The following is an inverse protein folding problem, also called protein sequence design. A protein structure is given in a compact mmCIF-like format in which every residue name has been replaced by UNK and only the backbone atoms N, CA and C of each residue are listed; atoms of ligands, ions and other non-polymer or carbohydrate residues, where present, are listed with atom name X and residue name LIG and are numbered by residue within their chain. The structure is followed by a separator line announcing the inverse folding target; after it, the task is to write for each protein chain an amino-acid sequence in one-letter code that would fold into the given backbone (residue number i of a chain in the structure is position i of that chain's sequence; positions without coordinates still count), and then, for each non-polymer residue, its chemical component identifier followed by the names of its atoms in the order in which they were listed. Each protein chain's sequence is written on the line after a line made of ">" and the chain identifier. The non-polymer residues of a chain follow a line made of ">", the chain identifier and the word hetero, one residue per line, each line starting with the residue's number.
data_IF_212618675451
#
_entry.id   IF_212618675451
#
_cell.length_a   1.000
_cell.length_b   1.000
_cell.length_c   1.000
_cell.angle_alpha   90.00
_cell.angle_beta   90.00
_cell.angle_gamma   90.00
#
_symmetry.space_group_name_H-M   'P 1'
#
loop_
_entity.id
_entity.type
_entity.pdbx_description
1 polymer ?
#
# COMPACT_ATOMS: atom_id res chain seq x y z
N UNK A 1 5.95 -43.33 -6.98
CA UNK A 1 6.19 -43.58 -5.37
C UNK A 1 7.64 -43.51 -4.59
N UNK A 2 8.54 -44.68 -4.61
CA UNK A 2 9.35 -44.52 -4.85
C UNK A 2 10.72 -43.85 -4.83
N UNK A 3 10.57 -43.29 -6.02
CA UNK A 3 11.68 -42.18 -6.86
C UNK A 3 11.63 -41.25 -6.31
N UNK A 4 10.39 -40.42 -5.59
CA UNK A 4 10.20 -38.83 -5.35
C UNK A 4 11.15 -39.05 -3.66
N UNK A 5 10.39 -40.38 -3.24
CA UNK A 5 11.47 -40.56 -1.60
C UNK A 5 12.88 -40.08 -1.39
N UNK A 6 13.47 -40.76 -2.46
CA UNK A 6 15.38 -40.56 -3.08
C UNK A 6 15.11 -39.06 -3.26
N UNK A 7 14.71 -38.53 -3.97
CA UNK A 7 14.46 -37.17 -4.38
C UNK A 7 14.65 -36.31 -2.92
N UNK A 8 13.90 -36.39 -2.59
CA UNK A 8 13.58 -35.59 -1.28
C UNK A 8 14.52 -35.64 0.20
N UNK A 9 15.34 -37.11 -0.16
CA UNK A 9 16.42 -37.38 0.98
C UNK A 9 17.30 -36.59 0.23
N UNK A 10 17.86 -36.78 -0.88
CA UNK A 10 19.10 -35.93 -1.47
C UNK A 10 18.99 -34.29 -1.35
N UNK A 11 17.64 -33.89 -1.35
CA UNK A 11 17.49 -32.36 -1.06
C UNK A 11 17.54 -31.77 0.44
N UNK A 12 17.25 -32.83 1.96
CA UNK A 12 17.47 -32.78 3.10
C UNK A 12 18.69 -32.86 2.97
N UNK A 13 19.56 -33.81 2.58
CA UNK A 13 21.07 -33.85 3.01
C UNK A 13 21.64 -32.90 2.71
N UNK A 14 21.69 -32.32 1.27
CA UNK A 14 22.46 -31.29 0.55
C UNK A 14 22.08 -29.49 1.55
N UNK A 15 20.99 -29.41 2.73
CA UNK A 15 20.77 -28.66 3.04
C UNK A 15 21.33 -28.81 4.80
N UNK A 16 21.43 -30.18 4.44
CA UNK A 16 22.18 -30.48 6.34
C UNK A 16 23.80 -29.78 6.23
N UNK A 17 24.46 -30.48 5.10
CA UNK A 17 26.06 -30.40 4.86
C UNK A 17 25.96 -28.74 4.49
N UNK A 18 25.21 -27.99 3.96
CA UNK A 18 25.67 -26.51 3.84
C UNK A 18 25.23 -25.71 5.17
N UNK A 19 24.60 -26.11 6.17
CA UNK A 19 24.32 -25.60 7.44
C UNK A 19 25.17 -25.95 8.03
N UNK A 20 25.50 -27.16 8.46
CA UNK A 20 27.40 -27.76 8.52
C UNK A 20 28.27 -26.35 8.28
N UNK A 21 28.88 -26.22 7.23
CA UNK A 21 29.73 -25.71 6.23
C UNK A 21 29.37 -24.03 7.11
N UNK A 22 28.26 -23.64 6.70
CA UNK A 22 28.19 -22.32 7.07
C UNK A 22 28.50 -21.96 8.82
N UNK A 23 28.04 -23.10 9.60
CA UNK A 23 28.13 -22.72 10.91
C UNK A 23 30.11 -22.95 11.11
N UNK A 24 30.52 -23.71 10.61
CA UNK A 24 32.35 -24.22 11.23
C UNK A 24 32.89 -22.76 10.49
N UNK A 25 32.32 -22.02 9.03
CA UNK A 25 32.57 -21.18 9.02
C UNK A 25 32.80 -19.74 9.70
N UNK A 26 31.48 -19.82 9.97
CA UNK A 26 31.12 -18.34 11.33
C UNK A 26 31.50 -18.66 12.91
N UNK A 27 32.41 -19.80 13.16
CA UNK A 27 33.10 -20.42 14.21
C UNK A 27 34.46 -20.19 13.85
N UNK A 28 35.45 -19.80 12.81
CA UNK A 28 36.70 -19.62 11.86
C UNK A 28 36.53 -18.07 12.37
N UNK A 29 35.51 -17.40 11.91
CA UNK A 29 35.30 -16.11 11.76
C UNK A 29 35.70 -15.38 13.07
N UNK A 30 34.55 -15.86 14.31
CA UNK A 30 34.42 -15.65 15.25
C UNK A 30 35.88 -16.14 16.10
N UNK A 31 37.06 -17.10 15.90
CA UNK A 31 37.76 -17.26 16.20
C UNK A 31 39.06 -16.21 15.97
N UNK A 32 39.10 -15.87 14.66
CA UNK A 32 39.89 -15.19 13.90
C UNK A 32 39.56 -13.64 14.31
N UNK A 33 38.65 -13.36 14.93
CA UNK A 33 38.05 -12.14 15.57
C UNK A 33 38.39 -12.01 16.82
N UNK A 34 38.49 -13.00 17.27
CA UNK A 34 38.73 -12.88 18.39
C UNK A 34 40.79 -12.93 18.77
N UNK A 35 41.15 -13.24 18.35
CA UNK A 35 42.75 -13.47 17.97
C UNK A 35 42.91 -11.60 17.15
N UNK A 36 42.62 -10.99 16.59
CA UNK A 36 42.44 -9.93 16.13
C UNK A 36 41.55 -8.75 16.25
N UNK A 37 41.11 -8.51 17.61
CA UNK A 37 40.20 -7.25 17.46
C UNK A 37 39.76 -6.04 16.78
N UNK A 38 40.98 -6.11 16.55
CA UNK A 38 41.22 -4.44 15.50
C UNK A 38 41.50 -4.48 13.61
N UNK A 39 40.83 -6.04 13.58
CA UNK A 39 40.95 -6.15 12.22
C UNK A 39 39.49 -5.46 11.49
N UNK A 40 39.77 -4.44 10.56
CA UNK A 40 38.21 -3.64 10.29
C UNK A 40 37.20 -4.91 9.30
N UNK A 41 38.25 -5.31 8.97
CA UNK A 41 37.34 -6.25 7.78
C UNK A 41 36.63 -7.44 8.54
N UNK A 42 37.29 -8.04 9.18
CA UNK A 42 36.52 -8.98 10.49
C UNK A 42 35.66 -8.52 11.04
N UNK A 43 35.72 -7.01 11.60
CA UNK A 43 34.82 -6.39 12.49
C UNK A 43 33.44 -6.25 11.77
N UNK A 44 34.01 -5.59 10.07
CA UNK A 44 32.96 -5.29 8.65
C UNK A 44 32.17 -6.78 8.58
N UNK A 45 32.49 -7.74 8.44
CA UNK A 45 31.62 -9.34 8.59
C UNK A 45 31.35 -9.81 9.41
N UNK A 46 31.44 -9.55 11.05
CA UNK A 46 30.68 -9.72 11.75
C UNK A 46 29.68 -9.12 11.72
N UNK A 47 29.51 -7.45 11.56
CA UNK A 47 28.92 -6.37 11.94
C UNK A 47 27.26 -6.92 10.63
N UNK A 48 27.56 -7.72 9.51
CA UNK A 48 27.28 -7.75 8.32
C UNK A 48 26.31 -8.79 8.62
N UNK A 49 27.12 -9.83 9.22
CA UNK A 49 26.34 -11.53 9.74
C UNK A 49 24.95 -10.81 11.05
N UNK A 50 25.50 -10.12 12.07
CA UNK A 50 24.68 -9.56 12.73
C UNK A 50 23.44 -8.78 12.68
N UNK A 51 23.76 -7.82 11.49
CA UNK A 51 23.25 -7.23 10.76
C UNK A 51 21.96 -8.13 10.03
N UNK A 52 22.32 -9.22 9.44
CA UNK A 52 21.35 -10.21 8.61
C UNK A 52 20.83 -10.83 9.66
N UNK A 53 21.20 -11.56 10.48
CA UNK A 53 20.66 -11.85 11.61
C UNK A 53 19.04 -11.30 12.33
N UNK A 54 19.63 -10.20 12.77
CA UNK A 54 18.35 -9.65 12.74
C UNK A 54 17.48 -8.94 12.17
N UNK A 55 17.83 -8.93 10.95
CA UNK A 55 16.88 -8.82 9.68
C UNK A 55 16.09 -10.05 9.78
N UNK A 56 16.32 -11.18 9.62
CA UNK A 56 16.20 -12.61 9.46
C UNK A 56 15.08 -12.67 10.21
N UNK A 57 15.08 -12.25 12.11
CA UNK A 57 14.01 -12.68 13.25
C UNK A 57 13.42 -11.54 12.99
N UNK A 58 13.66 -10.32 12.94
CA UNK A 58 12.68 -9.18 12.74
C UNK A 58 11.75 -9.70 11.42
N UNK A 59 12.40 -10.56 10.23
CA UNK A 59 11.21 -10.71 9.39
C UNK A 59 10.78 -12.61 9.59
N UNK A 60 11.30 -13.40 10.82
CA UNK A 60 10.31 -14.40 10.95
C UNK A 60 9.35 -13.90 12.20
N UNK A 61 9.37 -12.51 13.31
CA UNK A 61 8.23 -12.01 14.19
C UNK A 61 7.52 -11.68 13.66
N UNK A 62 7.65 -10.74 12.04
CA UNK A 62 6.78 -10.18 11.47
C UNK A 62 5.81 -11.27 10.79
N UNK A 63 6.43 -12.40 10.11
CA UNK A 63 5.48 -13.60 9.64
C UNK A 63 4.60 -14.24 10.76
N UNK A 64 5.45 -14.59 11.78
CA UNK A 64 4.29 -14.83 13.08
C UNK A 64 3.60 -13.93 13.87
N UNK A 65 3.51 -12.61 13.97
CA UNK A 65 2.85 -11.77 14.76
C UNK A 65 1.89 -11.08 13.60
N UNK A 66 2.36 -10.79 12.49
CA UNK A 66 1.96 -9.63 11.29
C UNK A 66 1.72 -10.57 10.13
N UNK A 67 1.00 -11.50 10.07
CA UNK A 67 0.52 -12.40 8.83
C UNK A 67 0.22 -11.62 7.22
N UNK A 68 -0.50 -10.86 8.13
CA UNK A 68 -0.83 -9.66 7.10
C UNK A 68 -0.25 -8.57 6.44
N UNK A 69 1.30 -8.33 7.08
CA UNK A 69 2.01 -7.47 6.11
C UNK A 69 2.85 -8.63 4.97
N UNK A 70 2.26 -10.05 4.43
CA UNK A 70 2.32 -10.98 3.98
C UNK A 70 1.54 -11.00 2.80
N UNK A 71 0.03 -10.62 3.28
CA UNK A 71 -1.10 -10.81 2.60
C UNK A 71 -1.72 -9.67 2.07
N UNK A 72 -2.26 -9.51 0.94
CA UNK A 72 -3.06 -8.35 0.48
C UNK A 72 -4.10 -7.77 1.03
N UNK A 73 -4.11 -6.46 2.01
CA UNK A 73 -5.67 -6.56 2.58
C UNK A 73 -6.49 -5.95 1.74
N UNK A 74 -7.64 -6.41 2.04
CA UNK A 74 -8.77 -6.12 1.09
C UNK A 74 -9.33 -4.23 1.71
N UNK A 75 -9.08 -3.97 0.54
CA UNK A 75 -9.38 -2.11 0.69
C UNK A 75 -11.30 -1.85 0.93
N UNK A 76 -11.70 -1.18 1.94
CA UNK A 76 -12.83 -0.82 2.35
C UNK A 76 -13.79 -0.40 1.24
N UNK A 77 -15.13 -1.20 0.72
CA UNK A 77 -15.90 -0.67 0.21
C UNK A 77 -16.78 -0.46 0.82
N UNK A 78 -18.31 -0.02 0.51
CA UNK A 78 -19.49 -0.26 0.48
C UNK A 78 -20.77 -0.09 -0.42
N UNK A 79 -21.98 -0.55 -0.54
CA UNK A 79 -22.76 -0.07 -1.54
C UNK A 79 -23.27 0.99 -1.35
N UNK A 80 -23.82 2.21 -2.23
CA UNK A 80 -24.23 2.91 -1.64
C UNK A 80 -25.71 3.68 -2.84
N UNK A 81 -26.37 4.29 -2.93
CA UNK A 81 -27.32 4.54 -4.28
C UNK A 81 -27.42 6.20 -4.19
N UNK A 82 -27.51 6.62 -5.47
CA UNK A 82 -27.53 8.16 -5.34
C UNK A 82 -28.84 8.30 -6.80
N UNK A 83 -29.53 9.38 -6.49
CA UNK A 83 -30.76 8.81 -7.93
C UNK A 83 -31.14 8.06 -8.06
N UNK A 84 -31.26 6.62 -7.16
CA UNK A 84 -31.29 5.70 -7.90
C UNK A 84 -30.42 4.65 -8.54
N UNK A 85 -29.12 5.05 -8.56
CA UNK A 85 -27.68 4.59 -9.37
C UNK A 85 -26.97 3.85 -7.94
N UNK A 86 -27.32 2.53 -8.75
CA UNK A 86 -26.20 2.03 -7.18
C UNK A 86 -24.83 2.18 -7.89
N UNK A 87 -24.12 2.85 -6.60
CA UNK A 87 -22.63 3.59 -6.55
C UNK A 87 -21.62 2.35 -6.15
N UNK A 88 -20.58 2.29 -5.80
CA UNK A 88 -19.38 1.51 -5.20
C UNK A 88 -18.79 2.66 -4.38
N UNK A 89 -18.45 2.74 -3.10
CA UNK A 89 -17.61 4.10 -2.59
C UNK A 89 -16.57 3.41 -1.62
N UNK A 90 -15.43 3.72 -1.70
CA UNK A 90 -13.72 3.22 -1.11
C UNK A 90 -14.63 4.66 0.20
N UNK A 91 -13.79 3.80 1.31
CA UNK A 91 -14.19 4.68 2.28
C UNK A 91 -12.25 4.44 2.46
N UNK A 92 -12.06 5.61 2.66
CA UNK A 92 -10.98 6.45 3.29
C UNK A 92 -10.53 8.09 4.20
N UNK A 93 -10.59 7.22 5.42
CA UNK A 93 -10.54 8.14 6.24
C UNK A 93 -9.14 8.84 6.19
N UNK A 94 -8.03 8.41 5.57
CA UNK A 94 -6.82 9.40 4.64
C UNK A 94 -7.52 10.47 3.57
N UNK A 95 -8.75 10.14 3.17
CA UNK A 95 -8.99 11.51 2.13
C UNK A 95 -9.33 12.88 3.27
N UNK A 96 -8.76 14.02 3.01
CA UNK A 96 -9.04 15.01 3.63
C UNK A 96 -11.10 15.43 2.85
N UNK A 97 -11.06 15.30 1.73
CA UNK A 97 -12.13 15.33 1.16
C UNK A 97 -12.93 14.35 0.26
N UNK A 98 -14.35 14.06 0.28
CA UNK A 98 -15.38 13.11 -0.07
C UNK A 98 -14.95 13.84 -2.01
N UNK A 99 -14.99 12.90 -2.49
CA UNK A 99 -14.83 12.63 -3.75
C UNK A 99 -15.74 12.07 -4.87
N UNK A 100 -16.13 12.60 -5.91
CA UNK A 100 -17.00 11.84 -6.97
C UNK A 100 -16.38 11.66 -8.40
N UNK A 101 -16.19 10.66 -9.38
CA UNK A 101 -15.79 10.63 -10.74
C UNK A 101 -16.80 11.54 -11.41
N UNK A 102 -16.77 12.04 -12.82
CA UNK A 102 -17.40 13.03 -13.44
C UNK A 102 -18.35 11.88 -13.90
N UNK A 103 -17.80 10.52 -14.52
CA UNK A 103 -18.30 9.00 -14.95
C UNK A 103 -19.59 9.52 -14.16
N UNK A 104 -19.25 8.87 -12.99
CA UNK A 104 -20.49 8.68 -11.82
C UNK A 104 -21.38 10.07 -11.97
N UNK A 105 -20.47 10.81 -11.84
CA UNK A 105 -22.01 12.28 -11.39
C UNK A 105 -22.37 12.49 -12.98
N UNK A 106 -22.31 11.85 -13.84
CA UNK A 106 -23.00 11.54 -15.06
C UNK A 106 -23.90 10.56 -15.09
N UNK A 107 -23.76 9.59 -14.47
CA UNK A 107 -24.58 8.46 -14.50
C UNK A 107 -25.30 8.57 -13.55
N UNK A 108 -25.43 9.37 -12.11
CA UNK A 108 -26.41 9.65 -10.93
C UNK A 108 -27.03 11.07 -11.58
N UNK A 109 -26.80 11.97 -12.70
CA UNK A 109 -27.83 12.58 -13.44
C UNK A 109 -27.90 13.76 -12.33
N UNK A 110 -26.56 13.95 -11.50
CA UNK A 110 -26.01 15.08 -10.60
C UNK A 110 -24.80 16.22 -11.23
N UNK A 111 -25.13 16.50 -12.55
CA UNK A 111 -23.96 17.25 -12.85
C UNK A 111 -24.67 18.61 -13.21
N UNK A 112 -26.18 18.71 -13.31
CA UNK A 112 -26.77 19.72 -13.32
C UNK A 112 -26.59 20.79 -11.44
N UNK A 113 -25.49 19.90 -10.87
CA UNK A 113 -25.54 20.61 -9.20
C UNK A 113 -24.17 21.26 -9.39
N UNK A 114 -23.56 20.51 -10.64
CA UNK A 114 -21.90 20.87 -10.46
C UNK A 114 -21.18 22.54 -10.40
N UNK A 115 -21.09 22.76 -9.56
CA UNK A 115 -20.68 24.21 -9.43
C UNK A 115 -19.34 24.58 -10.02
N UNK A 116 -18.90 25.71 -11.23
CA UNK A 116 -17.80 25.21 -12.04
C UNK A 116 -16.70 26.41 -11.46
N UNK A 117 -17.47 27.51 -10.31
CA UNK A 117 -16.73 28.17 -10.11
C UNK A 117 -15.41 27.61 -9.03
N UNK A 118 -15.44 26.16 -8.51
CA UNK A 118 -14.51 25.11 -7.67
C UNK A 118 -13.66 24.37 -8.67
N UNK A 119 -13.19 24.93 -10.05
CA UNK A 119 -12.43 23.95 -10.83
C UNK A 119 -10.82 24.57 -10.41
N UNK A 120 -10.11 23.79 -10.59
CA UNK A 120 -9.49 23.76 -10.27
C UNK A 120 -7.71 22.45 -10.49
N UNK A 121 -7.20 22.16 -9.42
CA UNK A 121 -6.40 20.85 -9.32
C UNK A 121 -6.45 20.84 -7.63
N UNK A 122 -6.59 18.97 -7.36
CA UNK A 122 -6.63 18.61 -6.54
C UNK A 122 -5.02 18.26 -6.30
N UNK A 123 -4.81 18.48 -5.46
CA UNK A 123 -3.14 18.38 -4.77
C UNK A 123 -3.39 17.33 -3.56
N UNK A 124 -2.63 16.27 -3.79
CA UNK A 124 -3.03 15.54 -3.17
C UNK A 124 -1.64 13.89 -3.58
N UNK A 125 -2.05 12.69 -3.21
CA UNK A 125 -0.81 11.53 -3.73
C UNK A 125 -0.95 11.75 -5.25
N UNK A 126 -1.21 12.71 -6.10
CA UNK A 126 -1.37 13.17 -8.16
C UNK A 126 -1.73 14.37 -7.48
N UNK A 127 -1.87 14.73 -8.83
CA UNK A 127 -2.38 15.94 -9.74
C UNK A 127 -3.47 15.98 -10.57
N UNK A 128 -4.42 15.78 -9.72
CA UNK A 128 -5.95 15.79 -10.87
C UNK A 128 -6.96 17.22 -10.67
N UNK A 129 -7.17 16.96 -12.34
CA UNK A 129 -8.10 18.35 -12.47
C UNK A 129 -10.03 18.14 -12.38
N UNK A 130 -9.76 19.31 -11.35
CA UNK A 130 -11.28 19.65 -10.96
C UNK A 130 -12.53 19.57 -11.94
N UNK A 131 -13.53 19.28 -12.10
CA UNK A 131 -14.56 19.47 -12.99
C UNK A 131 -15.33 20.40 -12.08
N UNK A 132 -15.56 20.78 -10.91
CA UNK A 132 -16.43 21.59 -9.92
C UNK A 132 -16.32 20.69 -8.67
N UNK A 133 -17.49 21.57 -7.97
CA UNK A 133 -18.15 21.08 -6.95
C UNK A 133 -19.20 20.61 -6.67
N UNK A 134 -19.82 19.79 -5.94
CA UNK A 134 -21.25 19.72 -5.62
C UNK A 134 -21.72 19.98 -3.96
N UNK A 135 -22.28 20.80 -4.21
CA UNK A 135 -22.35 21.53 -2.24
C UNK A 135 -23.41 20.42 -1.46
N UNK A 136 -24.39 19.84 -1.79
CA UNK A 136 -25.55 19.14 -1.57
C UNK A 136 -26.01 17.79 -2.37
N UNK A 137 -25.90 16.74 -1.72
CA UNK A 137 -26.67 15.75 -2.87
C UNK A 137 -26.94 15.07 -2.10
N UNK A 138 -28.00 13.88 -1.87
CA UNK A 138 -28.92 13.02 -0.95
C UNK A 138 -28.04 11.45 -1.60
N UNK A 139 -27.43 11.05 -0.39
CA UNK A 139 -26.62 9.63 -0.54
C UNK A 139 -27.42 8.99 0.18
N UNK A 140 -27.59 7.73 -0.49
CA UNK A 140 -28.77 6.91 0.58
C UNK A 140 -27.26 5.59 0.80
N UNK A 141 -27.73 5.23 2.16
CA UNK A 141 -26.61 3.57 2.58
C UNK A 141 -27.47 3.18 3.37
N UNK A 142 -28.03 1.86 2.39
CA UNK A 142 -28.56 0.93 3.02
C UNK A 142 -30.00 1.81 3.26
N UNK A 143 -30.24 1.99 4.53
CA UNK A 143 -31.85 2.35 5.05
C UNK A 143 -31.51 4.33 5.03
N UNK A 144 -30.06 4.61 5.27
CA UNK A 144 -29.94 6.07 5.90
C UNK A 144 -29.64 6.82 4.70
N UNK A 145 -30.45 7.74 4.63
CA UNK A 145 -30.22 9.03 3.56
C UNK A 145 -29.12 10.23 4.15
N UNK A 146 -28.29 10.51 3.57
CA UNK A 146 -27.47 11.27 3.77
C UNK A 146 -27.04 12.38 2.88
N UNK A 147 -26.94 13.69 3.51
CA UNK A 147 -26.39 15.04 2.80
C UNK A 147 -25.32 14.79 2.80
N UNK A 148 -24.57 14.79 1.58
CA UNK A 148 -22.78 14.83 1.42
C UNK A 148 -22.89 16.20 -0.04
N UNK A 149 -21.36 16.38 0.73
CA UNK A 149 -20.91 17.61 -0.63
C UNK A 149 -19.58 16.70 -1.12
N UNK A 150 -18.78 16.83 -2.32
CA UNK A 150 -18.17 16.27 -2.78
C UNK A 150 -17.48 17.35 -4.00
N UNK A 151 -15.88 17.00 -4.00
CA UNK A 151 -15.48 17.45 -5.33
C UNK A 151 -15.59 16.45 -6.48
N UNK A 152 -15.69 17.46 -7.86
CA UNK A 152 -15.82 16.06 -8.89
C UNK A 152 -14.80 15.96 -9.91
N UNK A 153 -14.15 15.01 -10.06
CA UNK A 153 -12.58 15.17 -10.68
C UNK A 153 -13.49 14.24 -12.22
N UNK A 154 -12.13 15.10 -13.08
CA UNK A 154 -12.25 14.42 -14.35
C UNK A 154 -11.87 13.26 -14.78
N UNK A 155 -10.36 12.58 -14.07
CA UNK A 155 -10.23 11.16 -13.93
C UNK A 155 -10.24 10.58 -13.03
N UNK A 156 -10.53 10.05 -12.24
CA UNK A 156 -10.43 9.09 -11.06
C UNK A 156 -10.90 7.27 -11.57
N UNK A 157 -10.13 6.42 -10.84
CA UNK A 157 -10.13 4.74 -11.09
C UNK A 157 -11.42 4.44 -10.48
N UNK A 158 -11.88 4.99 -9.15
CA UNK A 158 -12.80 5.09 -8.12
C UNK A 158 -14.09 5.59 -8.37
N UNK A 159 -15.24 5.10 -8.58
CA UNK A 159 -16.46 6.31 -8.59
C UNK A 159 -16.66 7.22 -7.36
N UNK A 160 -16.53 6.71 -5.92
CA UNK A 160 -16.74 7.78 -5.39
C UNK A 160 -16.08 7.38 -4.05
N UNK A 161 -15.21 8.21 -3.09
CA UNK A 161 -14.45 8.19 -2.32
C UNK A 161 -15.37 8.85 -1.59
N UNK A 162 -15.72 8.39 -0.33
CA UNK A 162 -16.52 8.48 1.22
C UNK A 162 -15.53 9.23 1.95
N UNK A 163 -14.73 10.59 1.98
CA UNK A 163 -13.92 10.99 2.33
C UNK A 163 -13.98 11.56 4.21
N UNK A 164 -13.34 11.89 5.02
CA UNK A 164 -12.81 11.99 6.42
C UNK A 164 -13.90 13.17 6.32
N UNK A 165 -14.50 14.07 6.02
CA UNK A 165 -15.41 15.00 5.95
C UNK A 165 -17.04 14.68 6.00
N UNK A 166 -17.14 13.60 5.26
CA UNK A 166 -18.44 13.49 5.78
C UNK A 166 -18.39 11.98 6.21
N UNK A 167 -17.60 11.29 6.57
CA UNK A 167 -17.10 10.51 7.69
C UNK A 167 -17.28 10.64 9.09
N UNK A 168 -16.80 11.98 9.15
CA UNK A 168 -16.67 13.17 10.32
C UNK A 168 -18.52 13.40 10.74
N UNK A 169 -19.24 14.62 9.50
CA UNK A 169 -20.27 14.70 9.69
C UNK A 169 -21.46 13.74 10.38
N UNK A 170 -21.55 12.76 9.11
CA UNK A 170 -22.41 11.53 9.64
C UNK A 170 -22.50 10.73 10.98
N UNK A 171 -20.86 11.47 12.24
CA UNK A 171 -20.74 10.45 12.60
C UNK A 171 -20.50 8.73 12.51
N UNK A 172 -19.92 8.60 11.55
CA UNK A 172 -19.54 7.44 11.09
C UNK A 172 -18.56 6.59 12.03
N UNK A 173 -19.24 5.27 12.15
CA UNK A 173 -17.72 4.19 12.92
C UNK A 173 -17.21 3.26 11.95
N UNK A 174 -16.06 3.20 11.41
CA UNK A 174 -15.49 2.08 10.94
C UNK A 174 -15.51 0.67 11.61
N UNK A 175 -16.12 -0.15 11.69
CA UNK A 175 -16.47 -1.13 12.90
C UNK A 175 -15.52 -2.24 11.52
N UNK A 176 -14.61 -2.72 11.75
CA UNK A 176 -13.89 -3.47 11.28
C UNK A 176 -13.48 -4.80 11.83
N UNK A 177 -14.10 -4.88 13.48
CA UNK A 177 -14.51 -6.18 14.15
C UNK A 177 -16.00 -6.66 13.25
N UNK A 178 -16.47 -5.91 13.17
CA UNK A 178 -17.99 -6.42 12.18
C UNK A 178 -17.80 -6.41 11.03
N UNK A 179 -17.22 -5.66 10.31
CA UNK A 179 -17.16 -5.63 9.00
C UNK A 179 -18.29 -4.63 7.91
N UNK A 180 -18.55 -3.96 9.09
CA UNK A 180 -19.20 -2.71 8.50
C UNK A 180 -18.83 -1.09 8.72
N UNK A 181 -19.59 -0.83 8.02
CA UNK A 181 -19.41 0.80 8.14
C UNK A 181 -21.05 1.14 8.97
N UNK A 182 -20.66 1.74 9.90
CA UNK A 182 -22.26 2.18 10.99
C UNK A 182 -22.61 3.47 10.94
N UNK A 183 -23.50 3.82 10.66
CA UNK A 183 -23.57 5.26 10.44
C UNK A 183 -25.42 5.27 11.33
N UNK A 184 -25.26 6.21 12.40
CA UNK A 184 -26.22 6.02 13.23
C UNK A 184 -26.95 4.81 14.08
N UNK A 185 -27.70 4.19 13.64
CA UNK A 185 -28.88 2.69 13.10
C UNK A 185 -28.98 1.98 12.29
N UNK A 186 -28.10 2.45 10.98
CA UNK A 186 -27.89 2.01 9.81
C UNK A 186 -26.13 1.24 10.12
N UNK A 187 -26.01 -0.17 9.38
CA UNK A 187 -25.01 -0.73 9.55
C UNK A 187 -24.80 -0.60 7.36
N UNK A 188 -23.91 -0.67 6.84
CA UNK A 188 -23.05 -1.23 5.68
C UNK A 188 -22.20 -2.08 5.90
N UNK A 189 -22.32 -3.12 5.08
CA UNK A 189 -21.47 -3.98 5.10
C UNK A 189 -20.26 -4.04 4.40
N UNK A 190 -18.80 -4.26 4.51
CA UNK A 190 -17.85 -3.75 3.61
C UNK A 190 -17.33 -4.86 2.84
N UNK A 191 -17.43 -5.16 1.35
CA UNK A 191 -16.97 -5.60 0.35
C UNK A 191 -15.66 -5.36 0.05
N UNK A 192 -14.61 -6.56 -0.15
CA UNK A 192 -13.83 -6.21 -0.63
C UNK A 192 -13.93 -6.76 -2.42
N UNK A 193 -12.84 -5.05 -2.90
CA UNK A 193 -12.63 -5.45 -4.71
C UNK A 193 -11.54 -5.78 -4.27
N UNK A 194 -10.79 -7.16 -4.77
CA UNK A 194 -9.89 -7.59 -5.65
C UNK A 194 -9.21 -6.69 -6.84
N UNK A 195 -8.56 -5.43 -6.34
CA UNK A 195 -7.74 -5.07 -6.84
C UNK A 195 -6.43 -5.51 -7.14
N UNK A 196 -6.18 -6.21 -8.05
CA UNK A 196 -5.18 -6.44 -8.42
C UNK A 196 -3.29 -5.35 -8.17
N UNK A 197 -3.43 -5.03 -6.84
CA UNK A 197 -2.46 -4.08 -6.78
C UNK A 197 -1.14 -5.05 -7.09
N UNK A 198 -0.41 -4.59 -8.58
CA UNK A 198 0.41 -5.42 -9.64
C UNK A 198 1.75 -5.24 -8.56
N UNK A 199 2.02 -4.01 -7.62
CA UNK A 199 3.42 -3.19 -7.33
C UNK A 199 3.88 -3.66 -5.64
N UNK A 200 3.26 -4.87 -5.02
CA UNK A 200 3.84 -5.53 -4.06
C UNK A 200 5.33 -6.43 -4.20
N UNK A 201 6.36 -5.96 -4.94
CA UNK A 201 7.54 -6.78 -5.51
C UNK A 201 8.42 -6.85 -4.08
N UNK A 202 8.14 -8.29 -3.01
CA UNK A 202 8.50 -8.88 -2.03
C UNK A 202 10.00 -8.88 -2.24
N UNK A 203 10.72 -9.03 -1.49
CA UNK A 203 12.13 -9.61 -1.97
C UNK A 203 12.27 -10.40 -2.82
N UNK A 204 13.22 -10.37 -3.86
CA UNK A 204 13.11 -11.92 -5.12
C UNK A 204 13.34 -12.90 -4.39
N UNK A 205 12.89 -13.90 -4.96
CA UNK A 205 13.18 -15.08 -4.43
C UNK A 205 12.04 -16.52 -4.53
N UNK A 206 11.42 -16.09 -5.68
CA UNK A 206 10.97 -17.48 -6.34
C UNK A 206 9.49 -17.08 -7.23
N UNK A 207 10.06 -17.29 -8.50
CA UNK A 207 8.91 -17.21 -8.97
C UNK A 207 7.69 -18.28 -9.84
N UNK A 208 6.85 -18.33 -9.55
CA UNK A 208 5.44 -19.25 -10.39
C UNK A 208 5.60 -19.04 -11.66
N UNK A 209 4.95 -20.25 -12.84
CA UNK A 209 4.75 -19.80 -14.17
C UNK A 209 3.78 -19.14 -14.93
N UNK A 210 3.60 -18.52 -15.79
CA UNK A 210 2.48 -18.47 -16.57
C UNK A 210 1.46 -18.67 -16.82
N UNK A 211 0.16 -17.79 -17.02
CA UNK A 211 0.04 -17.13 -18.27
C UNK A 211 -0.87 -15.84 -18.58
N UNK A 212 -0.70 -15.01 -18.90
CA UNK A 212 -1.52 -13.98 -19.63
C UNK A 212 -1.20 -12.69 -19.97
N UNK A 213 -0.51 -12.08 -20.99
CA UNK A 213 0.03 -10.62 -21.18
C UNK A 213 -0.81 -9.89 -21.10
N UNK A 214 -0.40 -8.27 -20.77
CA UNK A 214 -0.52 -7.39 -22.08
C UNK A 214 0.17 -6.27 -21.76
N UNK A 215 1.02 -5.46 -21.96
CA UNK A 215 1.28 -4.28 -22.78
C UNK A 215 1.31 -2.75 -21.35
N UNK A 216 2.61 -2.00 -21.23
CA UNK A 216 2.41 -0.52 -21.79
C UNK A 216 2.12 0.10 -20.73
N UNK A 217 2.97 0.91 -19.73
CA UNK A 217 3.22 1.92 -20.03
C UNK A 217 4.73 1.98 -18.71
N UNK A 218 6.05 2.26 -19.18
CA UNK A 218 6.12 3.63 -19.75
C UNK A 218 7.06 4.32 -18.67
N UNK A 219 8.17 4.13 -18.07
CA UNK A 219 8.88 4.66 -17.20
C UNK A 219 10.62 4.19 -17.18
N UNK A 220 10.83 5.17 -18.09
CA UNK A 220 12.75 5.10 -17.72
C UNK A 220 13.36 6.10 -16.30
N UNK A 221 14.05 5.51 -15.95
CA UNK A 221 14.57 5.48 -14.82
C UNK A 221 16.38 5.60 -15.36
N UNK A 222 16.57 7.24 -15.43
CA UNK A 222 17.80 7.22 -16.03
C UNK A 222 18.83 7.56 -14.59
N UNK A 223 19.69 6.46 -14.49
CA UNK A 223 20.46 6.55 -13.77
C UNK A 223 21.70 7.78 -13.94
N UNK A 224 21.58 8.81 -12.87
CA UNK A 224 23.32 9.26 -12.88
C UNK A 224 23.39 9.33 -11.32
N UNK A 225 24.74 8.70 -10.99
CA UNK A 225 25.45 8.38 -10.19
C UNK A 225 27.01 9.33 -10.79
N UNK A 226 27.56 10.27 -9.39
CA UNK A 226 28.76 10.53 -9.62
C UNK A 226 28.97 11.13 -8.28
N UNK A 227 30.30 10.97 -7.29
CA UNK A 227 30.78 11.33 -6.07
C UNK A 227 31.22 12.77 -6.11
N UNK A 228 31.59 13.18 -5.26
CA UNK A 228 31.70 14.71 -4.32
C UNK A 228 32.98 15.36 -4.47
N UNK A 229 33.46 16.31 -4.09
CA UNK A 229 33.17 16.66 -2.80
C UNK A 229 33.30 18.57 -2.46
N UNK A 230 33.61 18.94 -1.26
CA UNK A 230 32.99 19.84 -0.21
C UNK A 230 33.24 21.24 -1.04
N UNK A 231 32.21 22.27 -0.16
CA UNK A 231 33.01 23.01 -0.45
C UNK A 231 32.50 23.99 0.55
N UNK A 232 32.79 24.63 1.61
CA UNK A 232 32.47 25.78 2.79
C UNK A 232 31.32 26.83 2.30
N UNK A 233 30.01 27.04 2.90
CA UNK A 233 29.46 28.06 2.44
C UNK A 233 29.42 29.08 3.85
N UNK A 234 30.04 30.31 3.70
CA UNK A 234 30.03 31.36 4.84
C UNK A 234 29.00 32.33 4.54
N UNK A 235 28.23 31.99 5.83
CA UNK A 235 27.14 32.92 6.27
C UNK A 235 27.37 34.64 5.99
N UNK A 236 26.55 34.92 5.11
CA UNK A 236 27.00 36.64 5.00
C UNK A 236 24.95 37.00 5.17
N UNK A 237 24.94 37.45 6.75
CA UNK A 237 23.68 38.30 7.20
C UNK A 237 23.78 39.66 6.45
N UNK A 238 22.67 39.91 5.85
CA UNK A 238 22.71 41.63 5.38
C UNK A 238 21.41 41.99 6.25
N UNK A 239 22.00 43.25 6.82
CA UNK A 239 20.38 43.93 7.82
C UNK A 239 19.89 44.53 6.28
#
# INVERSE_FOLDING_TARGET
>A
MKSDVYAVKAILESRLLKQEEIKTEEQQLLKLAKENPFDLELQCKIEEQIRSENLRHNLYTAMEHIPESFSSVSMLYIKLEINGCVVKAFVDSGAQMSILSQECATRCSLMRLLDTRYQGVALGVGSAPIAGRIHAAHVKIGRAFLICSFLVLLEQSVDFILGLDMLKRHNCCIDLKSNHLRIGKCNAHFFSIIIITSNFQGPRGRVWPSSLSMSFLGITFSKKARAGPLLTMKTRYRR
#
